data_IF_108699580802
#
_entry.id   IF_108699580802
#
_cell.length_a   1.000
_cell.length_b   1.000
_cell.length_c   1.000
_cell.angle_alpha   90.00
_cell.angle_beta   90.00
_cell.angle_gamma   90.00
#
_symmetry.space_group_name_H-M   'P 1'
#
loop_
_entity.id
_entity.type
_entity.pdbx_description
1 polymer ?
#
# COMPACT_ATOMS: atom_id res chain seq x y z
N UNK A 1 60.43 -54.66 0.30
CA UNK A 1 59.97 -53.69 -1.31
C UNK A 1 58.68 -54.17 -1.50
N UNK A 2 57.52 -53.65 -1.71
CA UNK A 2 56.68 -54.01 -2.35
C UNK A 2 55.16 -52.87 -2.31
N UNK A 3 55.10 -52.50 -3.55
CA UNK A 3 54.48 -51.18 -3.84
C UNK A 3 53.22 -51.72 -4.70
N UNK A 4 52.49 -51.51 -3.63
CA UNK A 4 51.09 -52.20 -4.76
C UNK A 4 50.26 -50.81 -5.14
N UNK A 5 50.36 -51.36 -6.31
CA UNK A 5 49.61 -50.70 -7.39
C UNK A 5 47.86 -50.17 -7.69
N UNK A 6 47.66 -49.33 -7.27
CA UNK A 6 46.18 -49.44 -8.00
C UNK A 6 45.51 -49.31 -8.86
N UNK A 7 44.71 -50.15 -9.21
CA UNK A 7 44.30 -49.67 -10.46
C UNK A 7 43.41 -48.17 -10.79
N UNK A 8 43.42 -47.80 -12.29
CA UNK A 8 43.09 -46.75 -12.70
C UNK A 8 41.90 -46.99 -13.75
N UNK A 9 40.59 -46.24 -13.15
CA UNK A 9 39.20 -47.01 -13.44
C UNK A 9 39.46 -45.52 -14.69
N UNK A 10 39.34 -45.85 -15.76
CA UNK A 10 39.16 -45.19 -16.73
C UNK A 10 37.76 -45.54 -17.24
N UNK A 11 36.78 -43.94 -16.61
CA UNK A 11 35.80 -44.35 -17.05
C UNK A 11 35.49 -43.48 -18.59
N UNK A 12 35.37 -44.63 -19.52
CA UNK A 12 34.69 -44.51 -20.69
C UNK A 12 33.31 -43.97 -20.83
N UNK A 13 33.11 -42.36 -21.32
CA UNK A 13 31.58 -42.11 -20.90
C UNK A 13 31.37 -41.83 -22.30
N UNK A 14 30.82 -42.63 -23.03
CA UNK A 14 30.28 -42.29 -24.59
C UNK A 14 29.45 -40.99 -24.54
N UNK A 15 29.77 -40.39 -25.24
CA UNK A 15 29.21 -39.14 -25.20
C UNK A 15 28.49 -39.00 -26.98
N UNK A 16 27.45 -39.59 -26.92
CA UNK A 16 26.94 -39.61 -28.71
C UNK A 16 26.67 -38.52 -28.92
N UNK A 17 27.53 -38.44 -30.49
CA UNK A 17 27.65 -37.32 -31.19
C UNK A 17 26.32 -37.32 -31.95
N UNK A 18 25.92 -36.02 -31.86
CA UNK A 18 24.18 -35.88 -33.34
C UNK A 18 22.66 -35.59 -32.58
N UNK A 19 22.84 -34.63 -31.81
CA UNK A 19 21.50 -33.26 -32.38
C UNK A 19 21.62 -32.27 -33.05
N UNK A 20 21.49 -31.97 -34.06
CA UNK A 20 21.31 -31.07 -34.76
C UNK A 20 20.60 -30.25 -34.24
N UNK A 21 21.53 -28.71 -33.79
CA UNK A 21 20.29 -27.79 -33.50
C UNK A 21 19.23 -27.42 -34.64
N UNK A 22 18.28 -27.60 -34.14
CA UNK A 22 16.95 -26.76 -35.16
C UNK A 22 17.07 -25.18 -35.22
N UNK A 23 17.04 -25.18 -36.71
CA UNK A 23 17.06 -23.45 -37.28
C UNK A 23 16.63 -22.41 -36.20
N UNK A 24 16.59 -21.84 -34.67
CA UNK A 24 15.83 -20.89 -34.71
C UNK A 24 15.83 -19.81 -35.56
N UNK A 25 14.50 -19.66 -35.90
CA UNK A 25 13.93 -18.22 -36.77
C UNK A 25 14.30 -17.06 -35.79
N UNK A 26 15.48 -16.57 -36.35
CA UNK A 26 15.57 -15.39 -35.58
C UNK A 26 15.02 -14.22 -36.06
N UNK A 27 13.88 -13.79 -35.76
CA UNK A 27 13.29 -12.65 -35.94
C UNK A 27 14.33 -11.42 -36.31
N UNK A 28 14.46 -10.64 -36.58
CA UNK A 28 15.38 -9.55 -37.03
C UNK A 28 15.04 -8.64 -35.41
N UNK A 29 15.84 -8.52 -34.39
CA UNK A 29 15.62 -7.74 -33.46
C UNK A 29 15.79 -6.29 -33.69
N UNK A 30 14.24 -5.74 -33.60
CA UNK A 30 13.94 -4.37 -33.98
C UNK A 30 14.51 -3.58 -33.23
N UNK A 31 15.10 -2.45 -34.02
CA UNK A 31 16.11 -1.36 -33.23
C UNK A 31 15.30 -0.92 -32.01
N UNK A 32 15.91 -1.07 -30.83
CA UNK A 32 15.35 -0.17 -29.52
C UNK A 32 14.26 1.31 -29.92
N UNK A 33 14.55 2.05 -30.42
CA UNK A 33 14.33 3.52 -31.20
C UNK A 33 12.87 3.38 -31.67
N UNK A 34 12.46 1.73 -32.37
CA UNK A 34 11.40 1.77 -33.31
C UNK A 34 10.13 1.59 -31.67
N UNK A 35 10.81 0.53 -31.01
CA UNK A 35 9.64 0.31 -29.99
C UNK A 35 9.88 1.72 -29.47
N UNK A 36 10.31 2.80 -28.89
CA UNK A 36 10.50 3.95 -28.37
C UNK A 36 9.86 4.66 -28.99
N UNK A 37 9.74 5.13 -30.35
CA UNK A 37 8.90 5.50 -31.18
C UNK A 37 7.28 5.27 -31.04
N UNK A 38 6.81 3.92 -31.10
CA UNK A 38 5.64 3.53 -30.99
C UNK A 38 5.11 3.80 -29.55
N UNK A 39 5.45 3.64 -28.61
CA UNK A 39 5.10 4.35 -27.00
C UNK A 39 5.12 5.56 -26.88
N UNK A 40 5.95 6.54 -27.47
CA UNK A 40 5.59 8.03 -27.43
C UNK A 40 4.11 7.91 -27.86
N UNK A 41 4.29 7.78 -29.22
CA UNK A 41 2.94 7.64 -30.22
C UNK A 41 1.72 7.31 -29.41
N UNK A 42 1.88 6.18 -28.30
CA UNK A 42 0.45 5.54 -27.94
C UNK A 42 0.12 7.07 -26.78
N UNK A 43 1.65 7.23 -26.04
CA UNK A 43 1.26 8.18 -24.97
C UNK A 43 1.07 9.77 -25.92
N UNK A 44 1.05 9.91 -27.07
CA UNK A 44 0.68 10.94 -27.76
C UNK A 44 -0.99 11.10 -27.96
N UNK A 45 -1.40 9.80 -28.57
CA UNK A 45 -2.75 9.88 -28.78
C UNK A 45 -3.55 9.38 -27.26
N UNK A 46 -3.42 8.69 -26.39
CA UNK A 46 -3.69 8.88 -24.98
C UNK A 46 -4.25 10.24 -24.42
N UNK A 47 -2.95 10.99 -24.75
CA UNK A 47 -2.91 12.42 -24.27
C UNK A 47 -4.65 13.25 -25.03
N UNK A 48 -4.39 13.25 -25.83
CA UNK A 48 -5.30 13.51 -27.33
C UNK A 48 -6.86 13.37 -27.01
N UNK A 49 -6.92 11.72 -26.46
CA UNK A 49 -7.93 11.45 -26.29
C UNK A 49 -8.68 12.14 -24.48
N UNK A 50 -7.93 11.94 -23.92
CA UNK A 50 -7.96 12.41 -22.33
C UNK A 50 -8.74 13.81 -22.84
N UNK A 51 -8.28 14.81 -23.44
CA UNK A 51 -8.05 16.28 -23.54
C UNK A 51 -9.41 16.20 -24.45
N UNK A 52 -10.09 15.69 -25.19
CA UNK A 52 -11.50 15.51 -26.28
C UNK A 52 -12.47 15.06 -24.81
N UNK A 53 -11.94 13.69 -24.44
CA UNK A 53 -12.72 13.60 -23.72
C UNK A 53 -13.51 14.19 -22.31
N UNK A 54 -12.53 15.28 -22.02
CA UNK A 54 -12.46 16.18 -20.58
C UNK A 54 -13.19 17.02 -21.28
N UNK A 55 -13.48 17.98 -22.57
CA UNK A 55 -14.42 18.76 -23.27
C UNK A 55 -15.38 18.07 -23.63
N UNK A 56 -15.55 16.85 -23.87
CA UNK A 56 -17.11 16.50 -24.28
C UNK A 56 -17.99 16.65 -22.51
N UNK A 57 -17.53 15.40 -21.82
CA UNK A 57 -17.85 15.94 -19.97
C UNK A 57 -18.29 16.85 -19.65
N UNK A 58 -17.50 17.72 -19.63
CA UNK A 58 -17.44 19.50 -19.51
C UNK A 58 -18.81 20.09 -20.48
N UNK A 59 -18.98 19.80 -21.52
CA UNK A 59 -19.92 20.12 -22.19
C UNK A 59 -21.26 19.48 -21.86
N UNK A 60 -21.37 18.12 -22.07
CA UNK A 60 -22.70 17.61 -21.10
C UNK A 60 -23.10 18.22 -19.93
N UNK A 61 -21.86 18.85 -19.05
CA UNK A 61 -22.27 19.20 -17.44
C UNK A 61 -22.96 20.77 -17.76
N UNK A 62 -22.40 21.83 -18.64
CA UNK A 62 -23.12 22.66 -18.91
C UNK A 62 -24.92 22.58 -19.60
N UNK A 63 -24.77 21.87 -20.60
CA UNK A 63 -26.22 21.60 -21.25
C UNK A 63 -27.14 20.75 -19.94
N UNK A 64 -26.84 19.91 -19.17
CA UNK A 64 -27.37 19.73 -17.87
C UNK A 64 -27.76 20.38 -16.85
N UNK A 65 -26.63 21.45 -16.80
CA UNK A 65 -26.59 22.79 -15.67
C UNK A 65 -28.07 23.46 -16.28
N UNK A 66 -28.28 23.59 -17.42
CA UNK A 66 -29.23 24.64 -18.01
C UNK A 66 -30.78 24.06 -17.97
N UNK A 67 -30.78 22.73 -18.09
CA UNK A 67 -31.79 21.69 -18.05
C UNK A 67 -32.59 22.01 -16.69
N UNK A 68 -31.78 22.38 -15.41
CA UNK A 68 -32.04 22.18 -14.18
C UNK A 68 -32.50 23.67 -13.65
N UNK A 69 -32.75 24.47 -14.68
CA UNK A 69 -32.98 26.25 -14.14
C UNK A 69 -34.35 26.37 -14.37
N UNK A 70 -35.18 25.75 -14.18
CA UNK A 70 -36.72 25.66 -14.79
C UNK A 70 -37.75 25.43 -13.31
N UNK A 71 -37.27 24.76 -12.35
CA UNK A 71 -38.31 23.90 -10.67
C UNK A 71 -37.95 24.71 -9.91
N UNK A 72 -37.62 25.57 -9.51
CA UNK A 72 -37.51 26.20 -7.97
C UNK A 72 -38.92 27.78 -7.74
N UNK A 73 -39.96 27.27 -7.56
CA UNK A 73 -40.79 28.27 -7.54
C UNK A 73 -42.17 27.48 -6.56
N UNK A 74 -41.96 27.99 -5.65
CA UNK A 74 -43.22 27.42 -4.40
C UNK A 74 -42.37 26.59 -3.52
N UNK A 75 -41.65 26.61 -2.64
CA UNK A 75 -42.80 26.05 -1.21
C UNK A 75 -42.17 26.85 -0.04
N UNK A 76 -42.98 27.98 0.21
CA UNK A 76 -42.79 28.78 1.55
C UNK A 76 -42.71 28.12 2.85
N UNK A 77 -41.57 28.44 3.55
CA UNK A 77 -41.59 28.32 5.25
C UNK A 77 -42.53 27.53 5.91
N UNK A 78 -42.91 26.57 7.09
CA UNK A 78 -42.82 27.65 8.27
C UNK A 78 -40.95 27.37 9.20
N UNK A 79 -40.76 28.57 9.66
CA UNK A 79 -40.07 28.91 10.48
C UNK A 79 -40.67 28.41 11.70
N UNK A 80 -40.05 27.49 12.65
CA UNK A 80 -39.88 26.84 14.09
C UNK A 80 -38.03 26.02 14.76
N UNK A 81 -38.11 26.59 15.11
CA UNK A 81 -36.69 26.19 16.53
C UNK A 81 -35.68 26.20 15.74
N UNK A 82 -35.28 27.91 15.56
CA UNK A 82 -33.93 27.95 16.05
C UNK A 82 -34.61 28.54 17.95
N UNK A 83 -34.29 27.54 19.16
CA UNK A 83 -33.38 28.35 19.72
C UNK A 83 -33.20 26.87 20.84
N UNK A 84 -32.02 26.81 21.18
CA UNK A 84 -31.39 26.38 22.26
C UNK A 84 -30.01 26.57 22.49
N UNK A 85 -29.51 27.79 22.75
CA UNK A 85 -28.06 28.25 22.74
C UNK A 85 -28.52 29.81 23.39
N UNK A 86 -29.27 29.64 24.67
CA UNK A 86 -28.67 31.35 25.43
C UNK A 86 -29.74 31.17 26.63
N UNK A 87 -29.36 30.49 27.78
CA UNK A 87 -29.62 30.98 29.26
C UNK A 87 -28.33 32.25 28.99
N UNK A 88 -28.41 33.38 29.79
CA UNK A 88 -27.59 34.08 29.94
C UNK A 88 -28.13 35.36 31.03
N UNK A 89 -28.02 35.14 31.67
CA UNK A 89 -28.68 35.68 33.07
C UNK A 89 -28.07 37.16 33.32
N UNK A 90 -28.84 38.40 33.76
CA UNK A 90 -28.56 40.01 33.68
C UNK A 90 -27.21 40.05 34.68
N UNK A 91 -26.54 39.22 34.67
CA UNK A 91 -25.39 39.68 35.61
C UNK A 91 -24.13 38.59 34.46
N UNK A 92 -23.77 39.13 33.78
CA UNK A 92 -22.49 38.80 32.76
C UNK A 92 -21.24 38.51 33.54
N UNK A 93 -21.32 37.21 33.91
CA UNK A 93 -19.88 36.72 34.98
C UNK A 93 -20.47 35.05 35.05
N UNK A 94 -19.47 34.44 34.56
CA UNK A 94 -19.77 32.75 35.18
C UNK A 94 -19.12 32.35 35.88
N UNK A 95 -19.84 32.40 37.28
CA UNK A 95 -19.63 31.79 38.84
C UNK A 95 -19.67 30.34 38.80
N UNK A 96 -18.54 29.64 39.66
CA UNK A 96 -18.99 28.47 39.67
C UNK A 96 -20.30 27.78 40.49
N UNK A 97 -21.10 26.82 40.56
CA UNK A 97 -21.31 25.46 41.02
C UNK A 97 -22.13 24.51 40.47
N UNK A 98 -21.41 23.33 40.48
CA UNK A 98 -21.97 22.35 41.14
C UNK A 98 -20.28 21.58 41.54
N UNK A 99 -19.98 21.56 42.50
CA UNK A 99 -19.56 20.42 43.06
C UNK A 99 -20.66 19.70 43.87
N UNK A 100 -20.71 18.20 43.26
CA UNK A 100 -21.70 16.91 44.29
C UNK A 100 -21.72 16.20 42.87
N UNK A 101 -21.36 14.51 43.15
CA UNK A 101 -20.41 14.31 43.84
C UNK A 101 -19.90 12.75 43.54
N UNK A 102 -18.77 13.23 44.02
CA UNK A 102 -18.23 11.84 43.55
C UNK A 102 -17.81 10.93 44.34
N UNK A 103 -19.38 10.17 44.85
CA UNK A 103 -19.67 9.18 45.32
C UNK A 103 -18.83 8.07 45.20
N UNK A 104 -17.80 7.66 46.45
CA UNK A 104 -16.72 6.45 46.54
C UNK A 104 -17.61 5.46 46.10
N UNK A 105 -17.30 5.08 44.54
CA UNK A 105 -17.87 3.61 44.11
C UNK A 105 -17.14 2.50 45.15
N UNK A 106 -17.75 1.89 45.30
CA UNK A 106 -16.71 0.82 46.26
C UNK A 106 -15.81 -0.15 45.20
N UNK A 107 -14.56 -0.69 45.84
CA UNK A 107 -13.48 -0.93 44.52
C UNK A 107 -13.63 -2.00 43.69
N UNK A 108 -14.34 -2.88 44.64
CA UNK A 108 -14.58 -4.25 43.98
C UNK A 108 -15.18 -4.76 42.94
N UNK A 109 -16.10 -3.17 42.57
CA UNK A 109 -17.23 -3.96 41.16
C UNK A 109 -16.35 -3.70 39.49
N UNK A 110 -14.76 -3.65 39.59
CA UNK A 110 -13.97 -4.68 38.21
C UNK A 110 -14.78 -5.74 38.11
N UNK A 111 -16.06 -5.90 37.85
CA UNK A 111 -16.95 -7.05 36.97
C UNK A 111 -16.22 -6.20 35.46
N UNK A 112 -15.13 -7.34 35.22
CA UNK A 112 -14.48 -7.57 33.87
C UNK A 112 -15.38 -6.64 32.74
N UNK A 113 -15.65 -5.44 32.98
CA UNK A 113 -15.70 -4.63 31.59
C UNK A 113 -14.62 -5.26 30.54
N UNK A 114 -15.00 -5.98 29.93
CA UNK A 114 -14.12 -6.42 28.41
C UNK A 114 -13.85 -5.32 27.50
N UNK A 115 -12.91 -4.67 27.77
CA UNK A 115 -12.61 -3.83 26.53
C UNK A 115 -12.68 -4.58 25.29
N UNK A 116 -13.51 -3.70 24.50
CA UNK A 116 -13.60 -4.72 22.96
C UNK A 116 -12.45 -4.35 22.82
N UNK A 117 -12.01 -5.83 22.47
CA UNK A 117 -10.70 -5.63 22.07
C UNK A 117 -10.56 -5.11 20.12
N UNK A 118 -10.08 -4.24 19.91
CA UNK A 118 -10.02 -3.55 18.90
C UNK A 118 -9.52 -4.85 17.81
N UNK A 119 -10.11 -4.76 16.76
CA UNK A 119 -10.17 -6.55 16.10
C UNK A 119 -8.78 -6.34 15.22
N UNK A 120 -8.41 -7.23 15.79
CA UNK A 120 -7.01 -7.88 15.50
C UNK A 120 -6.36 -8.61 13.86
N UNK A 121 -7.67 -8.28 13.62
CA UNK A 121 -7.47 -8.71 11.99
C UNK A 121 -6.13 -8.43 11.39
N UNK A 122 -4.52 -9.27 11.33
CA UNK A 122 -4.03 -8.71 10.33
C UNK A 122 -4.72 -8.42 8.60
N UNK A 123 -4.02 -7.59 8.43
CA UNK A 123 -4.44 -7.68 6.61
C UNK A 123 -4.22 -8.92 6.28
N UNK A 124 -5.46 -9.66 5.68
CA UNK A 124 -4.91 -10.90 4.88
C UNK A 124 -4.02 -10.92 3.24
N UNK A 125 -3.65 -11.25 2.94
CA UNK A 125 -2.91 -10.92 1.99
C UNK A 125 -2.46 -12.83 1.23
N UNK A 126 -2.50 -12.78 0.20
CA UNK A 126 -2.54 -13.61 -1.04
C UNK A 126 -0.99 -14.30 -0.80
N UNK A 127 -0.44 -15.19 -1.21
CA UNK A 127 0.98 -15.60 -0.77
C UNK A 127 1.38 -15.14 -2.67
N UNK A 128 2.78 -14.34 -2.65
CA UNK A 128 3.14 -13.93 -3.64
C UNK A 128 2.72 -12.85 -4.69
N UNK A 129 1.60 -12.34 -3.60
CA UNK A 129 0.96 -10.90 -4.61
C UNK A 129 2.01 -9.97 -4.38
N UNK A 130 1.50 -9.04 -5.40
CA UNK A 130 2.41 -7.76 -5.80
C UNK A 130 2.16 -6.49 -4.26
N UNK A 131 3.24 -6.34 -4.64
CA UNK A 131 4.12 -5.51 -3.18
C UNK A 131 3.28 -4.12 -3.44
N UNK A 132 2.60 -3.54 -4.87
CA UNK A 132 2.70 -2.36 -4.81
C UNK A 132 0.66 -2.68 -4.71
N UNK A 133 0.04 -3.53 -4.64
CA UNK A 133 -1.30 -3.91 -4.64
C UNK A 133 -1.33 -4.10 -2.94
N UNK A 134 -0.36 -4.35 -2.26
CA UNK A 134 -0.61 -4.85 -0.61
C UNK A 134 -0.43 -3.31 -0.52
N UNK A 135 0.18 -2.81 -0.68
CA UNK A 135 0.62 -1.11 -0.12
C UNK A 135 -0.67 -0.11 -0.48
N UNK A 136 -0.95 -0.33 -1.31
CA UNK A 136 -2.21 0.32 -1.90
C UNK A 136 -3.57 0.49 -0.74
N UNK A 137 -3.72 -0.97 -0.63
CA UNK A 137 -4.25 -1.37 0.29
C UNK A 137 -4.40 -1.21 1.86
N UNK A 138 -2.81 -0.91 2.38
CA UNK A 138 -2.52 -0.83 3.46
C UNK A 138 -2.44 0.67 3.73
N UNK A 139 -2.49 1.48 3.13
CA UNK A 139 -2.78 2.99 2.92
C UNK A 139 -4.21 3.27 2.87
N UNK A 140 -4.90 2.42 2.14
CA UNK A 140 -6.26 2.17 2.17
C UNK A 140 -7.01 1.88 3.42
N UNK A 141 -6.57 1.31 4.29
CA UNK A 141 -7.45 0.59 5.58
C UNK A 141 -6.45 1.27 6.62
N UNK A 142 -5.72 2.86 6.24
CA UNK A 142 -5.57 3.52 7.47
C UNK A 142 -4.03 2.92 7.89
N UNK A 143 -3.31 2.25 7.24
CA UNK A 143 -2.15 2.05 7.41
C UNK A 143 -1.03 2.72 7.22
N UNK A 144 -0.18 3.24 8.03
CA UNK A 144 0.75 4.29 8.02
C UNK A 144 1.79 3.53 7.55
N UNK A 145 3.32 4.09 6.73
CA UNK A 145 4.32 3.69 6.27
C UNK A 145 4.98 4.30 8.00
N UNK A 146 5.74 3.06 7.89
CA UNK A 146 6.70 3.58 9.28
C UNK A 146 8.05 3.28 9.08
N UNK A 147 8.71 3.93 9.81
CA UNK A 147 10.15 3.73 9.88
C UNK A 147 10.92 3.67 10.99
N UNK A 148 12.24 3.09 11.21
CA UNK A 148 12.78 3.40 11.95
C UNK A 148 14.12 4.12 12.10
N UNK A 149 14.83 4.59 13.13
CA UNK A 149 16.05 5.62 12.69
C UNK A 149 17.28 4.68 12.23
N UNK A 150 17.35 3.19 12.21
CA UNK A 150 18.03 2.65 11.87
C UNK A 150 17.84 1.83 10.22
N UNK A 151 16.61 2.05 9.91
CA UNK A 151 16.37 1.91 8.24
C UNK A 151 17.37 2.35 7.04
N UNK A 152 17.81 1.39 6.64
CA UNK A 152 18.25 1.52 5.26
C UNK A 152 18.45 2.66 4.01
N UNK A 153 19.00 3.40 3.90
CA UNK A 153 19.03 4.13 2.95
C UNK A 153 18.67 3.39 1.23
N UNK A 154 17.11 4.06 1.09
CA UNK A 154 17.11 3.73 -0.70
C UNK A 154 18.39 3.86 -1.18
N UNK A 155 18.76 2.98 -2.09
CA UNK A 155 19.78 3.76 -2.91
C UNK A 155 19.22 4.03 -4.49
N UNK A 156 19.67 5.10 -4.92
CA UNK A 156 18.84 5.90 -6.16
C UNK A 156 18.97 4.41 -7.42
N UNK A 157 17.85 4.61 -8.04
CA UNK A 157 17.17 4.00 -9.09
C UNK A 157 16.71 2.80 -8.71
N UNK A 158 16.95 2.16 -7.00
CA UNK A 158 16.49 0.85 -6.62
C UNK A 158 15.02 0.85 -6.57
N UNK A 159 13.99 0.77 -7.59
CA UNK A 159 12.35 1.04 -8.00
C UNK A 159 11.52 -0.05 -6.83
N UNK A 160 12.61 -0.77 -6.41
CA UNK A 160 11.78 -1.36 -4.60
C UNK A 160 11.39 -0.69 -3.81
N UNK A 161 12.31 0.32 -3.77
CA UNK A 161 12.56 1.26 -2.38
C UNK A 161 12.19 2.68 -3.02
N UNK A 162 11.78 3.09 -3.82
CA UNK A 162 11.88 4.61 -4.53
C UNK A 162 10.57 4.82 -4.05
N UNK A 163 10.09 5.85 -3.36
CA UNK A 163 9.34 6.34 -3.08
C UNK A 163 8.68 6.02 -2.39
N UNK A 164 8.89 4.88 -1.41
CA UNK A 164 8.46 3.82 0.21
C UNK A 164 9.10 4.39 1.41
N UNK A 165 8.64 5.22 2.14
CA UNK A 165 8.82 5.76 3.13
C UNK A 165 8.81 4.81 4.50
N UNK A 166 7.98 3.41 3.92
CA UNK A 166 8.17 2.44 4.98
C UNK A 166 9.53 1.46 4.61
N UNK A 167 10.03 1.66 3.77
CA UNK A 167 10.94 0.68 3.84
C UNK A 167 12.26 0.77 4.87
N UNK A 168 12.52 -0.37 5.30
CA UNK A 168 13.44 -0.11 6.38
C UNK A 168 14.88 -1.15 5.68
N UNK A 169 14.91 -2.23 4.97
CA UNK A 169 16.13 -2.39 4.66
C UNK A 169 15.55 -3.70 3.38
N UNK A 170 16.56 -3.31 2.59
CA UNK A 170 16.50 -3.90 0.85
C UNK A 170 17.72 -4.55 0.57
N UNK A 171 18.51 -6.21 0.39
CA UNK A 171 19.05 -6.54 0.11
C UNK A 171 19.58 -6.12 -1.50
N UNK A 172 21.05 -5.60 -0.79
CA UNK A 172 21.54 -5.63 -2.47
C UNK A 172 22.00 -6.84 -3.36
N UNK A 173 22.19 -7.74 -2.85
CA UNK A 173 22.67 -9.15 -3.19
C UNK A 173 21.11 -10.08 -3.42
N UNK A 174 21.30 -11.33 -4.32
CA UNK A 174 20.72 -12.25 -4.27
C UNK A 174 18.96 -12.34 -4.33
N UNK A 175 17.97 -12.34 -3.80
CA UNK A 175 16.60 -12.87 -4.11
C UNK A 175 15.99 -11.81 -4.04
N UNK A 176 16.74 -9.88 -3.75
CA UNK A 176 16.54 -8.90 -4.17
C UNK A 176 15.07 -8.48 -2.93
N UNK A 177 15.72 -9.46 -1.48
CA UNK A 177 14.74 -9.21 -0.41
C UNK A 177 14.76 -7.74 0.12
N UNK A 178 13.64 -7.11 0.63
CA UNK A 178 13.40 -6.26 0.78
C UNK A 178 12.16 -6.17 2.07
N UNK A 179 12.21 -5.22 3.06
CA UNK A 179 11.66 -5.21 4.80
C UNK A 179 10.76 -3.65 4.53
N UNK A 180 8.97 -3.92 4.88
CA UNK A 180 8.59 -2.74 4.89
C UNK A 180 7.73 -2.51 6.12
N UNK A 181 8.05 -1.73 6.94
CA UNK A 181 7.26 -1.70 7.86
C UNK A 181 6.17 -0.73 7.93
N UNK A 182 4.96 -1.09 8.57
CA UNK A 182 3.51 -0.29 8.55
C UNK A 182 3.20 -0.36 10.13
N UNK A 183 2.28 0.88 10.39
CA UNK A 183 2.06 0.96 11.71
C UNK A 183 0.72 1.31 11.49
N UNK A 184 -0.59 0.94 12.35
CA UNK A 184 -1.74 1.38 12.42
C UNK A 184 -2.25 0.81 14.01
N UNK A 185 -2.18 2.46 14.76
CA UNK A 185 -2.69 2.20 16.20
C UNK A 185 -0.94 1.65 17.15
N UNK A 186 -1.68 0.78 17.90
CA UNK A 186 -0.43 0.44 18.30
C UNK A 186 0.00 -1.30 18.29
N UNK A 187 -0.70 -1.50 16.59
CA UNK A 187 0.02 -2.26 15.96
C UNK A 187 1.23 -2.10 14.70
N UNK A 188 2.18 -2.65 14.82
CA UNK A 188 3.30 -2.89 14.10
C UNK A 188 3.64 -4.14 13.06
N UNK A 189 3.40 -3.82 11.71
CA UNK A 189 3.43 -4.90 10.71
C UNK A 189 4.73 -4.65 10.23
N UNK A 190 5.33 -5.89 9.93
CA UNK A 190 6.79 -5.96 9.12
C UNK A 190 6.21 -6.85 7.42
N UNK A 191 6.51 -6.45 6.52
CA UNK A 191 5.87 -7.01 5.07
C UNK A 191 7.14 -7.12 4.52
N UNK A 192 7.89 -8.66 4.21
CA UNK A 192 9.19 -9.18 3.70
C UNK A 192 8.50 -9.19 2.00
N UNK A 193 9.17 -9.26 1.49
CA UNK A 193 9.03 -9.15 -0.53
C UNK A 193 10.22 -9.75 -1.05
N UNK A 194 10.57 -10.62 -2.13
CA UNK A 194 11.50 -10.96 -2.82
C UNK A 194 11.40 -10.33 -4.24
N UNK A 195 11.95 -10.45 -4.96
CA UNK A 195 12.42 -10.25 -6.46
C UNK A 195 12.30 -8.49 -6.91
N UNK A 196 12.98 -8.10 -7.88
CA UNK A 196 12.91 -7.01 -8.32
C UNK A 196 11.77 -6.87 -8.55
N UNK A 197 10.88 -7.54 -9.15
CA UNK A 197 9.18 -6.85 -8.81
C UNK A 197 8.80 -7.36 -7.81
N UNK A 198 8.61 -6.48 -6.48
CA UNK A 198 8.66 -7.06 -4.98
C UNK A 198 6.79 -8.01 -5.33
N UNK A 199 7.48 -9.35 -4.53
CA UNK A 199 6.10 -9.77 -4.18
C UNK A 199 6.29 -10.13 -2.56
N UNK A 200 5.18 -10.19 -1.91
CA UNK A 200 5.34 -10.23 -0.70
C UNK A 200 5.09 -11.83 -0.17
N UNK A 201 5.90 -12.09 0.66
CA UNK A 201 6.39 -13.49 1.20
C UNK A 201 5.47 -13.93 2.10
N UNK A 202 5.57 -12.95 3.51
CA UNK A 202 5.53 -13.02 4.62
C UNK A 202 4.88 -11.63 5.64
N UNK A 203 3.94 -11.83 6.36
CA UNK A 203 3.72 -10.46 6.91
C UNK A 203 3.77 -10.53 8.68
N UNK A 204 4.77 -10.12 9.20
CA UNK A 204 4.71 -10.80 10.81
C UNK A 204 4.55 -9.24 11.21
N UNK A 205 3.79 -9.48 12.60
CA UNK A 205 3.04 -8.55 13.42
C UNK A 205 4.43 -8.39 14.42
N UNK A 206 4.74 -7.37 14.93
CA UNK A 206 6.15 -6.89 15.71
C UNK A 206 4.94 -6.60 16.74
N UNK A 207 5.70 -7.03 17.93
CA UNK A 207 5.01 -7.05 19.63
C UNK A 207 6.39 -7.01 20.36
N UNK A 208 7.14 -5.69 19.91
CA UNK A 208 8.29 -4.74 20.88
C UNK A 208 9.38 -5.22 19.64
N UNK A 209 10.14 -4.85 19.30
CA UNK A 209 11.88 -4.90 18.75
C UNK A 209 11.92 -5.97 17.73
N UNK A 210 11.19 -5.79 16.82
CA UNK A 210 11.48 -6.50 15.32
C UNK A 210 12.42 -5.58 14.81
N UNK A 211 13.63 -6.34 15.47
CA UNK A 211 15.34 -6.01 14.55
C UNK A 211 15.32 -7.11 13.52
#
# INVERSE_FOLDING_TARGET
>A
MGKRALPSNRFDIDIPAGRTCGASSQRPAEPIVARVMRVLEYIAMTKRLIVTVSLILSGLLVVAGLASASTERRHALPRHLADHCAYRDASGGCSAAMAQTIERAPRNSWTKARHPKAPTTNPAFKRRELYSAVRERLLKFGWQPASTADADRCIQGDSRCEGRPEMQACAGTGEANCNFRWRKADIVIDVSTINDIPVVTTISKCRNDCR
#
